data_IF_157247277013
#
_entry.id   IF_157247277013
#
_cell.length_a   1.000
_cell.length_b   1.000
_cell.length_c   1.000
_cell.angle_alpha   90.00
_cell.angle_beta   90.00
_cell.angle_gamma   90.00
#
_symmetry.space_group_name_H-M   'P 1'
#
loop_
_entity.id
_entity.type
_entity.pdbx_description
1 polymer ?
#
# COMPACT_ATOMS: atom_id res chain seq x y z
N UNK A 1 -22.92 -2.72 -16.40
CA UNK A 1 -22.00 -3.56 -17.07
C UNK A 1 -20.68 -3.00 -17.12
N UNK A 2 -20.26 -1.60 -16.88
CA UNK A 2 -19.40 -1.00 -16.56
C UNK A 2 -18.20 -1.37 -15.14
N UNK A 3 -19.30 -1.89 -14.28
CA UNK A 3 -18.93 -1.77 -12.81
C UNK A 3 -18.25 -3.42 -12.77
N UNK A 4 -18.77 -4.36 -13.55
CA UNK A 4 -18.04 -5.75 -13.64
C UNK A 4 -16.99 -5.66 -13.93
N UNK A 5 -16.86 -5.10 -15.66
CA UNK A 5 -15.67 -5.06 -15.99
C UNK A 5 -14.61 -4.72 -15.19
N UNK A 6 -15.06 -3.10 -14.37
CA UNK A 6 -13.81 -2.37 -13.63
C UNK A 6 -13.27 -3.61 -12.69
N UNK A 7 -14.21 -4.24 -11.81
CA UNK A 7 -13.93 -4.90 -10.51
C UNK A 7 -13.58 -6.38 -10.82
N UNK A 8 -13.24 -6.63 -12.18
CA UNK A 8 -12.56 -8.09 -12.60
C UNK A 8 -11.19 -7.31 -12.98
N UNK A 9 -10.71 -6.02 -13.53
CA UNK A 9 -9.91 -5.43 -13.73
C UNK A 9 -9.38 -5.36 -13.00
N UNK A 10 -9.92 -4.57 -11.42
CA UNK A 10 -9.02 -4.15 -10.04
C UNK A 10 -8.73 -5.98 -9.94
N UNK A 11 -9.80 -6.71 -9.67
CA UNK A 11 -9.04 -7.85 -8.85
C UNK A 11 -8.08 -8.72 -9.32
N UNK A 12 -7.56 -8.41 -10.91
CA UNK A 12 -6.59 -8.71 -11.47
C UNK A 12 -5.46 -7.93 -11.29
N UNK A 13 -6.07 -6.27 -10.97
CA UNK A 13 -4.65 -5.56 -10.77
C UNK A 13 -3.97 -5.93 -8.86
N UNK A 14 -5.54 -6.06 -8.09
CA UNK A 14 -4.51 -6.79 -6.96
C UNK A 14 -4.05 -8.40 -6.30
N UNK A 15 -5.01 -8.88 -6.85
CA UNK A 15 -4.35 -10.32 -7.84
C UNK A 15 -3.82 -11.04 -8.37
N UNK A 16 -3.89 -10.79 -9.33
CA UNK A 16 -3.41 -11.05 -10.13
C UNK A 16 -1.87 -11.00 -10.60
N UNK A 17 -1.20 -10.95 -12.11
CA UNK A 17 0.21 -10.93 -11.53
C UNK A 17 1.07 -9.25 -11.98
N UNK A 18 0.37 -8.42 -11.55
CA UNK A 18 0.34 -7.00 -12.00
C UNK A 18 1.32 -6.65 -11.23
N UNK A 19 2.60 -6.21 -12.00
CA UNK A 19 3.95 -5.36 -11.33
C UNK A 19 3.93 -3.88 -10.60
N UNK A 20 4.80 -3.83 -10.36
CA UNK A 20 5.12 -2.15 -9.08
C UNK A 20 5.01 -1.23 -10.49
N UNK A 21 5.66 -1.17 -11.47
CA UNK A 21 5.97 -0.83 -13.15
C UNK A 21 4.16 -0.58 -13.42
N UNK A 22 3.23 -1.68 -13.41
CA UNK A 22 2.44 -1.62 -13.89
C UNK A 22 1.24 -0.46 -12.94
N UNK A 23 1.59 -0.49 -11.29
CA UNK A 23 0.66 0.29 -10.35
C UNK A 23 1.18 1.92 -10.59
N UNK A 24 2.49 1.91 -11.40
CA UNK A 24 2.68 3.16 -11.17
C UNK A 24 2.35 3.89 -12.47
N UNK A 25 2.22 2.92 -13.73
CA UNK A 25 1.11 3.59 -15.06
C UNK A 25 -0.07 3.95 -15.32
N UNK A 26 -1.01 3.48 -13.43
CA UNK A 26 -2.61 3.75 -13.83
C UNK A 26 -2.54 4.84 -13.32
N UNK A 27 -3.62 5.61 -13.71
CA UNK A 27 -4.11 7.21 -13.60
C UNK A 27 -4.63 7.18 -12.66
N UNK A 28 -5.22 8.10 -11.62
CA UNK A 28 -5.80 8.35 -10.80
C UNK A 28 -6.94 7.94 -9.88
N UNK A 29 -7.94 7.94 -11.38
CA UNK A 29 -9.11 7.41 -11.10
C UNK A 29 -9.50 5.78 -11.57
N UNK A 30 -8.47 5.73 -12.29
CA UNK A 30 -8.51 3.64 -12.29
C UNK A 30 -7.97 2.87 -11.30
N UNK A 31 -7.27 3.94 -10.77
CA UNK A 31 -6.12 3.15 -9.43
C UNK A 31 -7.42 3.33 -8.17
N UNK A 32 -8.61 4.79 -7.92
CA UNK A 32 -9.27 4.84 -6.90
C UNK A 32 -10.25 3.71 -6.98
N UNK A 33 -10.78 3.64 -8.02
CA UNK A 33 -11.95 2.47 -8.73
C UNK A 33 -11.38 0.58 -8.49
N UNK A 34 -9.94 1.04 -8.93
CA UNK A 34 -9.30 -0.42 -8.23
C UNK A 34 -9.24 -0.73 -6.73
N UNK A 35 -8.98 0.03 -6.11
CA UNK A 35 -9.12 0.43 -4.18
C UNK A 35 -10.18 0.73 -4.09
N UNK A 36 -11.33 0.63 -4.49
CA UNK A 36 -12.92 0.77 -3.84
C UNK A 36 -13.14 -0.27 -3.28
N UNK A 37 -13.26 -0.32 -2.47
CA UNK A 37 -13.67 -1.47 -1.16
C UNK A 37 -12.05 -2.21 -0.33
N UNK A 38 -11.48 -1.36 -0.42
CA UNK A 38 -9.78 -1.86 -0.05
C UNK A 38 -10.05 -0.63 1.46
N UNK A 39 -9.00 -0.87 2.44
CA UNK A 39 -9.25 -0.45 3.14
C UNK A 39 -8.43 1.17 3.21
N UNK A 40 -8.68 1.99 3.39
CA UNK A 40 -7.77 3.22 3.03
C UNK A 40 -7.35 4.20 4.68
N UNK A 41 -6.26 4.68 4.63
CA UNK A 41 -5.59 5.17 5.81
C UNK A 41 -5.31 6.73 5.21
N UNK A 42 -5.48 7.63 5.56
CA UNK A 42 -4.91 9.62 5.38
C UNK A 42 -3.59 9.16 6.21
N UNK A 43 -2.29 9.71 5.34
CA UNK A 43 -1.41 10.13 6.01
C UNK A 43 -0.66 11.13 5.85
N UNK A 44 -0.04 12.33 6.60
CA UNK A 44 0.40 13.17 5.98
C UNK A 44 1.16 12.88 5.15
N UNK A 45 1.37 14.11 4.21
CA UNK A 45 2.40 13.92 3.48
C UNK A 45 4.20 14.90 3.44
N UNK A 46 3.79 15.58 4.45
CA UNK A 46 5.24 16.41 5.08
C UNK A 46 5.78 15.62 5.96
N UNK A 47 4.66 14.17 6.87
CA UNK A 47 5.67 13.82 7.33
C UNK A 47 6.60 12.30 6.78
N UNK A 48 5.73 12.27 5.53
CA UNK A 48 6.08 11.00 4.69
C UNK A 48 7.94 12.02 4.08
N UNK A 49 7.52 13.06 3.50
CA UNK A 49 8.93 13.73 2.82
C UNK A 49 10.02 14.17 3.98
N UNK A 50 9.64 14.03 5.36
CA UNK A 50 10.75 13.65 6.54
C UNK A 50 11.07 12.71 6.47
N UNK A 51 10.69 11.62 5.83
CA UNK A 51 11.07 10.21 5.75
C UNK A 51 10.23 9.36 7.04
N UNK A 52 9.67 8.14 7.09
CA UNK A 52 8.66 7.81 7.85
C UNK A 52 9.07 6.03 8.18
N UNK A 53 9.54 5.46 9.05
CA UNK A 53 10.18 4.37 9.39
C UNK A 53 8.95 3.69 8.74
N UNK A 54 8.69 2.50 8.10
CA UNK A 54 7.32 1.61 7.65
C UNK A 54 6.67 1.00 8.96
N UNK A 55 7.60 0.48 9.65
CA UNK A 55 7.16 0.28 11.31
C UNK A 55 6.11 1.43 11.89
N UNK A 56 6.85 2.63 11.65
CA UNK A 56 5.48 3.93 12.64
C UNK A 56 4.35 4.15 11.58
N UNK A 57 5.04 3.85 10.70
CA UNK A 57 3.74 4.27 9.03
C UNK A 57 2.70 3.06 9.45
N UNK A 58 2.88 1.73 9.47
CA UNK A 58 1.91 0.95 9.32
C UNK A 58 1.04 0.50 10.77
N UNK A 59 1.49 0.67 12.03
CA UNK A 59 1.15 0.98 13.14
C UNK A 59 0.59 2.19 13.37
N UNK A 60 1.29 3.58 13.74
CA UNK A 60 0.80 4.73 14.45
C UNK A 60 0.04 5.35 13.67
N UNK A 61 0.29 5.42 11.95
CA UNK A 61 0.00 6.44 11.00
C UNK A 61 -0.99 6.17 10.57
N UNK A 62 -1.09 4.34 9.75
CA UNK A 62 -2.38 4.45 9.51
C UNK A 62 -1.91 2.54 10.32
N UNK A 63 -3.40 2.48 10.79
CA UNK A 63 -3.99 1.22 11.51
C UNK A 63 -3.74 0.06 11.21
N UNK A 64 -2.99 -0.46 9.66
CA UNK A 64 -2.31 -1.73 9.39
C UNK A 64 -2.43 -2.70 10.29
N UNK A 65 -1.67 -2.51 10.99
CA UNK A 65 -1.06 -3.46 12.19
C UNK A 65 -1.71 -3.17 13.46
N UNK A 66 -1.72 -3.70 14.15
CA UNK A 66 -2.45 -4.03 16.07
C UNK A 66 -1.35 -3.34 16.90
N UNK A 67 -0.15 -3.79 16.29
CA UNK A 67 1.10 -3.10 17.07
C UNK A 67 2.45 -3.18 16.44
N UNK A 68 3.37 -2.94 16.78
CA UNK A 68 5.11 -3.25 15.92
C UNK A 68 5.52 -4.26 15.98
N UNK A 69 4.74 -5.11 17.68
CA UNK A 69 5.51 -6.41 17.54
C UNK A 69 4.80 -7.26 16.17
N UNK A 70 3.57 -7.53 15.62
CA UNK A 70 2.47 -7.97 14.83
C UNK A 70 3.86 -7.64 13.43
N UNK A 71 3.65 -6.56 13.57
CA UNK A 71 4.42 -6.16 12.06
C UNK A 71 5.49 -6.74 11.77
N UNK A 72 6.56 -6.24 13.07
CA UNK A 72 8.22 -7.30 13.00
C UNK A 72 7.87 -8.42 12.85
N UNK A 73 6.94 -9.29 12.91
CA UNK A 73 6.89 -10.59 12.95
C UNK A 73 6.40 -11.50 11.23
N UNK A 74 5.33 -10.45 10.64
CA UNK A 74 5.17 -10.72 9.46
C UNK A 74 6.49 -10.20 8.44
N UNK A 75 7.42 -8.86 8.99
CA UNK A 75 8.37 -8.70 7.76
C UNK A 75 9.23 -9.80 7.73
N UNK A 76 9.59 -10.64 9.19
CA UNK A 76 10.37 -11.48 9.28
C UNK A 76 10.15 -13.09 8.39
N UNK A 77 8.99 -12.79 8.53
CA UNK A 77 8.19 -13.81 7.57
C UNK A 77 7.98 -13.89 5.91
N UNK A 78 8.72 -12.66 5.44
CA UNK A 78 8.04 -11.76 4.14
C UNK A 78 6.61 -11.79 3.86
N UNK A 79 6.06 -11.50 5.13
CA UNK A 79 4.68 -11.68 4.65
C UNK A 79 4.01 -9.99 4.77
N UNK A 80 4.66 -9.16 4.11
CA UNK A 80 4.13 -7.69 3.86
C UNK A 80 5.24 -6.93 2.42
N UNK A 81 4.11 -6.49 1.91
CA UNK A 81 4.96 -5.65 0.74
C UNK A 81 4.40 -4.61 1.15
N UNK A 82 5.10 -3.62 -0.02
CA UNK A 82 4.68 -1.81 -0.16
C UNK A 82 5.14 -1.68 -1.42
N UNK A 83 3.96 -1.44 -2.11
CA UNK A 83 4.18 -0.96 -3.90
C UNK A 83 4.29 -2.64 -4.41
N UNK A 84 3.85 -3.44 -4.30
CA UNK A 84 4.10 -4.73 -4.07
C UNK A 84 5.64 -5.47 -4.47
N UNK A 85 6.48 -4.60 -3.52
CA UNK A 85 7.94 -5.13 -3.06
C UNK A 85 8.26 -5.58 -1.40
N UNK A 86 8.84 -6.43 -1.80
CA UNK A 86 8.25 -7.09 -0.40
C UNK A 86 9.06 -6.15 0.47
N UNK A 87 8.93 -6.17 1.89
CA UNK A 87 9.58 -5.35 3.11
C UNK A 87 10.09 -6.38 3.69
N UNK A 88 11.75 -5.93 3.76
CA UNK A 88 12.29 -6.64 4.45
C UNK A 88 13.02 -6.39 5.39
N UNK A 89 12.90 -5.01 5.77
CA UNK A 89 13.07 -4.43 7.15
C UNK A 89 12.10 -3.50 7.64
N UNK A 90 11.44 -3.80 8.94
CA UNK A 90 10.74 -2.54 9.48
C UNK A 90 11.20 -1.58 9.70
N UNK A 91 12.17 -1.15 9.91
CA UNK A 91 13.03 -0.07 10.24
C UNK A 91 13.05 0.94 8.66
N UNK A 92 12.86 0.16 7.62
CA UNK A 92 12.88 1.17 5.96
C UNK A 92 12.24 2.27 6.24
N UNK A 93 13.08 3.15 5.71
CA UNK A 93 12.47 4.35 5.92
C UNK A 93 11.51 4.52 4.32
N UNK A 94 10.16 5.12 4.45
CA UNK A 94 9.51 5.16 3.49
C UNK A 94 9.55 6.58 3.45
N UNK A 95 9.27 7.53 2.17
CA UNK A 95 9.52 8.60 1.83
C UNK A 95 8.48 9.05 0.89
N UNK A 96 8.23 10.15 0.10
CA UNK A 96 7.82 10.17 -1.02
C UNK A 96 7.93 10.14 -2.42
N UNK A 97 8.98 9.53 -2.48
CA UNK A 97 9.37 8.56 -3.66
C UNK A 97 8.78 7.29 -3.73
N UNK A 98 8.45 7.17 -2.67
CA UNK A 98 7.76 5.62 -2.95
C UNK A 98 5.82 5.90 -3.53
N UNK A 99 5.82 7.27 -3.25
CA UNK A 99 4.20 7.38 -3.71
C UNK A 99 3.73 7.32 -5.48
N UNK A 100 2.80 6.54 -5.31
CA UNK A 100 2.46 5.90 -6.48
C UNK A 100 1.18 7.28 -7.40
N UNK A 101 1.68 7.75 -8.41
CA UNK A 101 0.89 9.13 -8.44
C UNK A 101 1.29 10.33 -7.51
N UNK A 102 2.17 10.53 -6.78
CA UNK A 102 2.65 11.45 -6.14
C UNK A 102 1.66 11.44 -4.26
N UNK A 103 0.86 10.59 -4.49
CA UNK A 103 -0.06 10.60 -3.43
C UNK A 103 -0.24 8.96 -2.62
N UNK A 104 -0.03 8.05 -3.47
CA UNK A 104 -0.88 6.94 -3.18
C UNK A 104 0.41 5.97 -2.42
N UNK A 105 0.29 4.79 -1.28
CA UNK A 105 0.94 3.83 -1.01
C UNK A 105 0.07 2.89 -1.00
N UNK A 106 0.15 1.48 -1.76
CA UNK A 106 0.00 0.43 -1.60
C UNK A 106 0.56 -0.54 -0.53
N UNK A 107 -0.13 -1.07 0.06
CA UNK A 107 0.52 -1.76 1.42
C UNK A 107 -0.44 -3.10 1.31
N UNK A 108 1.01 -4.14 1.25
CA UNK A 108 0.25 -5.96 1.46
C UNK A 108 0.22 -6.45 2.77
N UNK A 109 -0.52 -7.14 3.46
CA UNK A 109 -0.48 -7.84 4.62
C UNK A 109 -1.00 -9.40 4.53
N UNK A 110 0.22 -10.16 4.15
CA UNK A 110 -0.38 -11.99 3.96
C UNK A 110 -0.53 -11.39 2.37
N UNK A 111 -1.04 -12.26 2.14
CA UNK A 111 -1.47 -13.05 0.57
C UNK A 111 -2.71 -11.99 -0.04
N UNK A 112 -3.68 -11.49 0.82
CA UNK A 112 -4.81 -10.92 0.32
C UNK A 112 -5.55 -9.60 1.04
N UNK A 113 -5.09 -9.43 2.19
CA UNK A 113 -5.01 -7.89 2.87
C UNK A 113 -4.64 -6.80 2.41
N UNK A 114 -5.15 -6.19 1.47
CA UNK A 114 -4.41 -4.79 1.18
C UNK A 114 -4.67 -3.34 2.06
N UNK A 115 -4.20 -2.39 1.76
CA UNK A 115 -4.67 -1.45 2.39
C UNK A 115 -3.90 -0.11 1.71
N UNK A 116 -4.49 0.80 1.13
CA UNK A 116 -4.25 2.29 0.50
C UNK A 116 -4.00 3.17 1.28
N UNK A 117 -2.77 3.76 1.40
CA UNK A 117 -2.54 5.02 2.30
C UNK A 117 -2.54 6.09 1.33
N UNK A 118 -2.98 6.97 1.54
CA UNK A 118 -3.04 8.11 0.94
C UNK A 118 -2.65 9.39 1.72
N UNK A 119 -1.48 9.94 0.93
CA UNK A 119 -0.91 11.06 1.46
C UNK A 119 -1.34 12.56 1.29
N UNK A 120 -1.85 13.03 2.31
CA UNK A 120 -2.76 14.40 1.86
C UNK A 120 -1.83 15.51 2.31
#
# INVERSE_FOLDING_TARGET
LEDYEAAVEASNILFGNSTHESLMKLDEDTLLAVFEGVPQFEISRDELSAGVKAIDLLTEKAAVFASKGEMRKLVQSGGISVNKEKLADAETVIDCSSLLNEKYLLVQRGKKNYYLLIAK
#
